data_IF_709748266105
#
_entry.id   IF_709748266105
#
_cell.length_a   1.000
_cell.length_b   1.000
_cell.length_c   1.000
_cell.angle_alpha   90.00
_cell.angle_beta   90.00
_cell.angle_gamma   90.00
#
_symmetry.space_group_name_H-M   'P 1'
#
loop_
_entity.id
_entity.type
_entity.pdbx_description
1 polymer ?
#
# COMPACT_ATOMS: atom_id res chain seq x y z
N UNK A 1 16.65 23.91 8.04
CA UNK A 1 18.15 23.80 8.99
C UNK A 1 18.44 22.21 9.28
N UNK A 2 19.69 21.81 9.69
CA UNK A 2 19.98 20.58 10.21
C UNK A 2 19.44 19.67 10.81
N UNK A 3 19.16 18.42 9.66
CA UNK A 3 18.68 17.25 10.18
C UNK A 3 19.69 16.19 9.95
N UNK A 4 20.59 16.49 11.29
CA UNK A 4 21.60 15.29 11.28
C UNK A 4 20.95 14.54 12.05
N UNK A 5 19.92 14.06 12.61
CA UNK A 5 18.88 13.21 13.11
C UNK A 5 19.50 11.62 12.32
N UNK A 6 20.05 10.92 13.27
CA UNK A 6 20.36 9.59 12.90
C UNK A 6 18.77 8.76 12.85
N UNK A 7 19.02 8.10 12.17
CA UNK A 7 17.64 7.22 11.56
C UNK A 7 17.59 6.37 13.25
N UNK A 8 18.01 6.17 13.85
CA UNK A 8 17.58 5.63 14.89
C UNK A 8 16.83 6.50 15.55
N UNK A 9 17.00 8.11 15.92
CA UNK A 9 16.32 8.86 16.80
C UNK A 9 15.08 9.26 16.09
N UNK A 10 14.38 9.20 15.03
CA UNK A 10 13.36 9.60 14.47
C UNK A 10 12.09 8.95 15.37
N UNK A 11 11.18 9.48 16.03
CA UNK A 11 9.90 9.06 16.12
C UNK A 11 8.58 9.33 15.54
N UNK A 12 8.92 7.64 14.78
CA UNK A 12 8.24 7.09 13.55
C UNK A 12 6.31 7.12 13.67
N UNK A 13 5.94 7.53 15.30
CA UNK A 13 4.69 7.53 15.14
C UNK A 13 3.94 5.61 14.82
N UNK A 14 2.74 5.57 14.70
CA UNK A 14 2.65 4.53 14.08
C UNK A 14 3.27 3.53 13.29
N UNK A 15 3.53 4.27 12.65
CA UNK A 15 4.55 3.38 11.42
C UNK A 15 5.90 2.73 12.06
N UNK A 16 5.95 2.92 13.21
CA UNK A 16 7.05 2.52 14.06
C UNK A 16 6.55 0.72 13.72
N UNK A 17 5.50 0.39 13.71
CA UNK A 17 4.82 -0.99 13.89
C UNK A 17 4.92 -1.58 13.09
N UNK A 18 5.62 -1.01 11.17
CA UNK A 18 5.76 -1.43 10.29
C UNK A 18 7.40 -2.13 10.11
N UNK A 19 8.11 -1.36 10.46
CA UNK A 19 9.35 -1.65 10.07
C UNK A 19 10.54 -3.02 9.79
N UNK A 20 10.45 -3.72 9.26
CA UNK A 20 10.88 -4.51 8.99
C UNK A 20 10.34 -5.61 8.20
N UNK A 21 10.71 -6.79 7.95
CA UNK A 21 10.32 -7.68 6.65
C UNK A 21 9.31 -8.10 7.41
N UNK A 22 8.08 -8.59 6.28
CA UNK A 22 6.77 -9.69 6.89
C UNK A 22 6.97 -10.40 5.71
N UNK A 23 6.52 -11.27 5.99
CA UNK A 23 6.30 -13.01 5.24
C UNK A 23 5.22 -13.32 5.15
N UNK A 24 4.50 -14.03 4.24
CA UNK A 24 3.35 -14.45 4.49
C UNK A 24 2.71 -15.30 3.09
N UNK A 25 1.99 -16.51 3.46
CA UNK A 25 1.75 -17.62 2.43
C UNK A 25 0.30 -17.73 2.33
N UNK A 26 -0.76 -17.43 2.54
CA UNK A 26 -2.10 -17.02 2.82
C UNK A 26 -2.83 -16.43 1.36
N UNK A 27 -2.09 -15.62 0.76
CA UNK A 27 -2.72 -14.69 0.09
C UNK A 27 -3.56 -15.20 -0.76
N UNK A 28 -4.90 -14.64 -0.97
CA UNK A 28 -5.58 -14.59 -2.05
C UNK A 28 -6.31 -13.39 -2.54
N UNK A 29 -6.11 -13.85 -4.18
CA UNK A 29 -6.21 -12.37 -5.34
C UNK A 29 -7.16 -13.18 -6.11
N UNK A 30 -8.43 -11.94 -5.96
CA UNK A 30 -9.60 -12.69 -7.27
C UNK A 30 -9.36 -11.42 -8.30
N UNK A 31 -9.29 -11.73 -9.15
CA UNK A 31 -9.07 -10.83 -10.29
C UNK A 31 -9.74 -10.75 -11.74
N UNK A 32 -9.66 -9.86 -12.23
CA UNK A 32 -10.50 -10.06 -14.10
C UNK A 32 -10.16 -11.01 -14.66
N UNK A 33 -10.90 -11.69 -15.39
CA UNK A 33 -10.75 -12.49 -16.68
C UNK A 33 -11.91 -12.19 -17.35
N UNK A 34 -11.35 -12.26 -18.92
CA UNK A 34 -12.49 -12.13 -20.28
C UNK A 34 -13.58 -12.35 -19.98
N UNK A 35 -13.88 -14.02 -19.59
CA UNK A 35 -14.87 -14.51 -19.45
C UNK A 35 -15.47 -14.72 -17.88
N UNK A 36 -15.22 -14.15 -16.95
CA UNK A 36 -15.23 -14.70 -15.72
C UNK A 36 -13.78 -13.74 -14.78
N UNK A 37 -13.78 -14.58 -13.82
CA UNK A 37 -12.92 -14.48 -12.50
C UNK A 37 -11.58 -15.33 -12.03
N UNK A 38 -10.33 -14.83 -12.29
CA UNK A 38 -9.35 -15.91 -11.68
C UNK A 38 -9.16 -15.80 -10.11
N UNK A 39 -9.00 -16.98 -9.43
CA UNK A 39 -8.86 -16.57 -8.23
C UNK A 39 -7.13 -17.36 -7.71
N UNK A 40 -6.59 -16.63 -7.29
CA UNK A 40 -5.30 -16.69 -7.20
C UNK A 40 -4.42 -17.02 -5.89
N UNK A 41 -3.87 -17.81 -5.35
CA UNK A 41 -3.02 -17.98 -4.24
C UNK A 41 -2.07 -17.42 -4.62
N UNK A 42 -1.39 -16.78 -3.76
CA UNK A 42 -0.10 -16.33 -3.61
C UNK A 42 0.59 -16.33 -2.11
N UNK A 43 2.12 -16.31 -2.49
CA UNK A 43 3.40 -15.85 -1.31
C UNK A 43 3.32 -14.64 -1.76
N UNK A 44 3.76 -13.59 -0.23
CA UNK A 44 4.46 -12.82 -0.81
C UNK A 44 5.46 -12.18 0.60
N UNK A 45 6.22 -10.91 0.11
CA UNK A 45 7.06 -10.69 1.15
C UNK A 45 7.06 -8.89 0.88
N UNK A 46 6.79 -8.68 2.16
CA UNK A 46 6.14 -7.22 2.04
C UNK A 46 7.64 -6.03 3.52
N UNK A 47 8.35 -5.47 2.72
CA UNK A 47 9.58 -4.58 3.08
C UNK A 47 8.84 -3.31 3.55
N UNK A 48 9.34 -3.10 4.74
CA UNK A 48 9.37 -1.44 5.24
C UNK A 48 10.67 -1.01 5.74
N UNK A 49 11.05 -0.38 5.41
CA UNK A 49 12.48 0.61 6.13
C UNK A 49 12.27 2.14 6.14
N UNK A 50 12.86 2.46 7.12
CA UNK A 50 13.51 3.97 7.70
C UNK A 50 13.46 4.71 6.20
N UNK A 51 12.78 5.92 5.85
CA UNK A 51 13.02 6.87 5.38
C UNK A 51 13.32 8.25 6.24
N UNK A 52 13.97 8.80 5.75
CA UNK A 52 14.37 9.85 6.84
C UNK A 52 12.50 10.77 6.81
N UNK A 53 12.63 11.89 8.04
CA UNK A 53 12.23 12.97 8.30
C UNK A 53 11.89 13.96 7.00
N UNK A 54 10.89 14.36 6.82
CA UNK A 54 10.65 15.64 5.89
C UNK A 54 9.73 16.48 6.34
N UNK A 55 10.70 17.52 6.00
CA UNK A 55 9.89 18.91 6.40
C UNK A 55 9.24 19.69 4.82
N UNK A 56 8.05 19.53 5.11
CA UNK A 56 7.18 20.28 3.67
C UNK A 56 7.16 22.20 4.05
N UNK A 57 8.25 22.55 3.39
CA UNK A 57 7.51 24.27 3.41
C UNK A 57 7.65 24.95 5.09
N UNK A 58 8.23 24.80 5.81
CA UNK A 58 8.16 24.65 7.34
C UNK A 58 6.71 24.57 8.12
N UNK A 59 5.59 24.15 7.39
CA UNK A 59 4.53 23.55 8.33
C UNK A 59 4.17 22.27 8.14
N UNK A 60 5.11 21.35 7.60
CA UNK A 60 4.45 19.82 7.69
C UNK A 60 5.81 19.58 7.98
N UNK A 61 5.37 18.21 9.06
CA UNK A 61 6.81 17.60 9.05
C UNK A 61 6.00 15.63 9.42
N UNK A 62 7.01 14.96 8.35
CA UNK A 62 6.27 14.07 7.98
C UNK A 62 7.57 12.99 8.47
N UNK A 63 7.17 11.77 8.84
CA UNK A 63 7.92 10.60 8.98
C UNK A 63 7.35 9.45 8.05
N UNK A 64 8.19 8.89 7.64
CA UNK A 64 8.43 8.37 6.23
C UNK A 64 9.34 7.01 6.09
N UNK A 65 8.50 5.75 5.50
CA UNK A 65 8.97 4.59 5.36
C UNK A 65 8.95 4.65 3.80
N UNK A 66 10.03 4.10 3.33
CA UNK A 66 9.84 3.15 2.00
C UNK A 66 9.48 1.79 2.26
N UNK A 67 8.97 1.54 1.65
CA UNK A 67 8.23 -0.04 1.05
C UNK A 67 8.10 -0.75 -0.14
N UNK A 68 8.59 -1.78 -0.40
CA UNK A 68 8.28 -2.66 -0.91
C UNK A 68 7.66 -3.74 -0.94
N UNK A 69 6.41 -4.27 -2.09
CA UNK A 69 5.89 -5.63 -1.76
C UNK A 69 6.14 -5.97 -3.30
N UNK A 70 6.42 -7.70 -2.87
CA UNK A 70 6.76 -8.51 -3.86
C UNK A 70 5.30 -9.86 -3.37
N UNK A 71 4.14 -9.75 -4.66
CA UNK A 71 4.08 -11.21 -4.54
C UNK A 71 3.95 -12.24 -5.64
N UNK A 72 4.16 -13.19 -5.66
CA UNK A 72 4.43 -14.50 -6.08
C UNK A 72 3.54 -15.69 -5.98
N UNK A 73 2.32 -15.75 -7.21
CA UNK A 73 1.63 -17.06 -7.38
C UNK A 73 2.50 -18.27 -7.17
N UNK A 74 1.63 -18.76 -6.24
CA UNK A 74 1.74 -20.58 -6.00
C UNK A 74 1.69 -21.61 -7.17
N UNK A 75 1.13 -21.50 -7.91
CA UNK A 75 0.93 -22.50 -9.14
C UNK A 75 1.80 -22.71 -9.68
N UNK A 76 2.69 -21.39 -10.34
CA UNK A 76 3.24 -21.59 -10.95
C UNK A 76 4.98 -20.70 -10.72
N UNK A 77 5.02 -20.09 -9.98
CA UNK A 77 6.08 -19.18 -9.08
C UNK A 77 5.89 -18.08 -9.88
N UNK A 78 5.25 -17.40 -10.50
CA UNK A 78 5.47 -16.26 -11.40
C UNK A 78 4.75 -15.08 -10.43
N UNK A 79 5.85 -14.25 -10.88
CA UNK A 79 5.93 -13.07 -9.97
C UNK A 79 4.17 -12.10 -10.76
N UNK A 80 3.51 -11.67 -9.58
CA UNK A 80 2.07 -11.32 -10.51
C UNK A 80 1.85 -9.95 -10.08
N UNK A 81 2.72 -9.37 -8.85
CA UNK A 81 2.64 -8.05 -8.16
C UNK A 81 3.76 -7.47 -7.83
N UNK A 82 4.14 -6.28 -7.87
CA UNK A 82 5.24 -5.63 -7.41
C UNK A 82 4.82 -4.19 -7.19
N UNK A 83 4.97 -3.88 -6.10
CA UNK A 83 4.80 -2.43 -6.45
C UNK A 83 5.86 -2.18 -4.61
N UNK A 84 6.49 -0.45 -5.23
CA UNK A 84 6.84 0.27 -4.77
C UNK A 84 6.65 1.70 -4.29
N UNK A 85 7.15 2.28 -2.96
CA UNK A 85 6.94 3.65 -2.79
C UNK A 85 6.64 3.96 -1.22
N UNK A 86 5.99 4.79 -0.55
CA UNK A 86 6.26 4.99 0.76
C UNK A 86 4.78 5.57 1.53
N UNK A 87 5.17 4.97 3.12
CA UNK A 87 4.13 5.23 3.84
C UNK A 87 4.63 6.31 5.10
N UNK A 88 3.98 7.72 4.80
CA UNK A 88 3.82 9.00 5.22
C UNK A 88 3.26 9.01 6.59
N UNK A 89 3.58 9.83 7.86
CA UNK A 89 2.96 9.93 8.33
C UNK A 89 2.65 11.33 8.96
N UNK A 90 1.34 11.96 8.89
CA UNK A 90 1.49 13.57 9.47
C UNK A 90 0.99 13.42 10.32
N UNK A 91 1.40 14.06 11.73
CA UNK A 91 0.88 13.79 13.16
C UNK A 91 0.09 15.05 13.19
N UNK A 92 0.61 16.29 12.96
CA UNK A 92 -0.57 17.23 13.18
C UNK A 92 -1.73 17.32 12.75
N UNK A 93 -1.88 17.08 11.17
CA UNK A 93 -3.41 16.70 10.39
C UNK A 93 -3.67 15.20 10.51
N UNK A 94 -3.15 14.13 11.62
CA UNK A 94 -3.71 13.36 11.88
C UNK A 94 -3.45 11.62 9.94
N UNK A 95 -3.35 12.14 9.83
CA UNK A 95 -2.79 11.90 7.65
C UNK A 95 -1.75 10.81 7.66
N UNK A 96 -2.60 9.54 7.40
CA UNK A 96 -1.34 8.89 6.67
C UNK A 96 -2.01 8.48 5.24
N UNK A 97 -0.34 8.81 4.61
CA UNK A 97 -0.09 8.86 3.05
C UNK A 97 0.54 7.47 2.64
N UNK A 98 -0.06 6.90 1.85
CA UNK A 98 0.26 5.73 0.87
C UNK A 98 0.77 6.11 -0.89
N UNK A 99 1.51 6.73 -0.97
CA UNK A 99 2.40 6.72 -2.50
C UNK A 99 3.05 5.42 -2.82
N UNK A 100 3.05 5.47 -4.02
CA UNK A 100 3.14 4.00 -4.81
C UNK A 100 3.34 4.53 -6.12
N UNK A 101 3.83 3.24 -7.33
CA UNK A 101 3.73 2.94 -8.34
C UNK A 101 3.96 1.60 -8.05
N UNK A 102 3.70 1.19 -9.24
CA UNK A 102 3.67 -0.45 -9.76
C UNK A 102 4.39 -0.45 -11.17
N UNK A 103 5.09 -1.19 -12.03
CA UNK A 103 5.79 -1.22 -13.08
C UNK A 103 5.08 -1.38 -13.96
N UNK A 104 3.82 -1.40 -14.17
CA UNK A 104 2.99 -1.39 -15.43
C UNK A 104 2.49 0.01 -15.76
N UNK A 105 3.01 1.35 -15.22
CA UNK A 105 2.93 2.51 -15.39
C UNK A 105 1.68 3.07 -15.06
N UNK A 106 1.37 2.65 -13.79
CA UNK A 106 0.34 2.81 -12.36
C UNK A 106 1.17 3.57 -11.08
N UNK A 107 0.52 4.97 -11.02
CA UNK A 107 1.28 5.70 -9.99
C UNK A 107 -0.48 5.74 -8.60
N UNK A 108 -0.18 5.58 -7.50
CA UNK A 108 -1.16 6.18 -6.87
C UNK A 108 -0.58 7.09 -5.48
N UNK A 109 -1.65 8.19 -4.94
CA UNK A 109 -1.51 8.89 -3.96
C UNK A 109 -2.76 8.35 -3.01
N UNK A 110 -2.47 7.81 -2.16
CA UNK A 110 -3.94 7.35 -1.12
C UNK A 110 -3.72 8.18 -0.05
N UNK A 111 -4.81 8.74 0.55
CA UNK A 111 -4.63 9.47 1.85
C UNK A 111 -6.08 8.37 2.74
N UNK A 112 -5.47 8.83 4.12
CA UNK A 112 -6.27 7.80 5.09
C UNK A 112 -6.25 8.08 6.35
N UNK A 113 -6.23 7.30 7.89
CA UNK A 113 -6.11 7.68 8.38
C UNK A 113 -5.48 6.24 9.12
N UNK A 114 -4.84 6.94 10.69
CA UNK A 114 -4.32 5.46 11.12
C UNK A 114 -5.41 5.31 13.10
N UNK A 115 -5.80 4.31 12.96
CA UNK A 115 -6.13 4.30 14.95
C UNK A 115 -5.42 3.00 15.37
N UNK A 116 -5.02 3.92 16.71
CA UNK A 116 -4.84 2.44 17.92
C UNK A 116 -5.72 2.11 18.44
N UNK A 117 -5.68 0.78 19.30
CA UNK A 117 -6.37 0.23 20.22
C UNK A 117 -5.61 -1.03 21.13
N UNK A 118 -5.59 -0.86 22.19
CA UNK A 118 -4.26 -1.21 22.88
C UNK A 118 -2.87 -1.34 22.13
N UNK A 119 -2.31 -2.54 22.35
CA UNK A 119 -1.06 -2.96 21.21
C UNK A 119 -1.29 -3.09 19.58
N UNK A 120 -2.10 -2.96 18.85
CA UNK A 120 -2.56 -2.96 17.88
C UNK A 120 -2.76 -1.61 17.20
N UNK A 121 -2.50 -1.52 15.46
CA UNK A 121 -2.54 -0.54 15.08
C UNK A 121 -3.82 -0.64 14.10
N UNK A 122 -4.12 0.06 12.79
CA UNK A 122 -5.00 -0.23 12.29
C UNK A 122 -4.99 1.49 11.08
N UNK A 123 -4.53 1.04 9.94
CA UNK A 123 -4.30 1.93 8.75
C UNK A 123 -5.14 1.77 8.06
N UNK A 124 -6.19 2.86 6.82
CA UNK A 124 -6.81 3.01 6.25
C UNK A 124 -6.73 4.04 5.67
N UNK A 125 -6.44 3.44 3.82
CA UNK A 125 -5.76 4.60 2.64
C UNK A 125 -7.20 4.14 1.71
N UNK A 126 -7.77 5.01 1.21
CA UNK A 126 -8.13 5.73 -0.31
C UNK A 126 -7.29 6.39 -1.50
N UNK A 127 -8.22 6.07 -2.72
CA UNK A 127 -7.29 6.70 -3.78
C UNK A 127 -8.74 6.83 -4.66
N UNK A 128 -8.50 7.74 -5.82
CA UNK A 128 -10.08 7.94 -6.69
C UNK A 128 -9.39 8.51 -7.88
N UNK A 129 -9.25 8.09 -8.70
CA UNK A 129 -9.59 7.94 -9.85
C UNK A 129 -9.87 9.93 -10.36
N UNK A 130 -9.17 10.63 -11.02
CA UNK A 130 -10.05 11.96 -10.93
C UNK A 130 -9.92 12.54 -9.56
N UNK A 131 -9.76 12.04 -8.54
CA UNK A 131 -10.25 12.77 -7.43
C UNK A 131 -9.20 14.10 -7.04
N UNK A 132 -9.50 15.22 -6.50
CA UNK A 132 -8.04 16.08 -6.67
C UNK A 132 -7.08 15.99 -5.51
N UNK A 133 -7.44 15.21 -4.57
CA UNK A 133 -7.01 15.13 -3.35
C UNK A 133 -5.82 14.24 -3.35
N UNK A 134 -6.38 12.83 -3.17
CA UNK A 134 -5.78 11.63 -3.72
C UNK A 134 -6.38 10.72 -5.04
N UNK A 135 -5.07 11.07 -5.85
CA UNK A 135 -5.61 10.70 -7.12
C UNK A 135 -4.70 9.84 -7.68
N UNK A 136 -5.06 8.58 -8.53
CA UNK A 136 -4.57 7.63 -9.33
C UNK A 136 -4.28 8.37 -10.84
N UNK A 137 -2.82 8.14 -11.20
CA UNK A 137 -2.63 8.52 -12.55
C UNK A 137 -1.97 7.35 -13.29
N UNK A 138 -2.27 6.93 -14.43
CA UNK A 138 -2.07 5.94 -15.17
C UNK A 138 -1.55 6.05 -16.87
N UNK A 139 -0.79 4.87 -17.10
CA UNK A 139 -0.02 5.02 -18.43
C UNK A 139 -1.44 4.75 -19.34
N UNK A 140 -1.31 5.39 -20.80
CA UNK A 140 -2.61 5.28 -21.73
C UNK A 140 -3.03 4.22 -22.13
N UNK A 141 -1.98 2.95 -22.02
CA UNK A 141 -2.80 1.75 -22.02
C UNK A 141 -3.48 1.23 -21.06
N UNK A 142 -2.82 1.51 -19.72
CA UNK A 142 -4.09 1.48 -18.44
C UNK A 142 -5.16 1.67 -18.54
N UNK A 143 -4.83 3.21 -18.90
CA UNK A 143 -6.53 4.24 -18.73
C UNK A 143 -7.24 3.88 -20.39
N UNK A 144 -7.00 3.26 -21.22
CA UNK A 144 -8.01 2.72 -22.43
C UNK A 144 -8.46 1.38 -22.20
N UNK A 145 -7.39 0.26 -21.21
CA UNK A 145 -7.91 -0.98 -21.38
C UNK A 145 -8.23 -1.66 -19.65
N UNK A 146 -7.58 -1.03 -19.13
CA UNK A 146 -7.77 -1.59 -17.61
C UNK A 146 -7.78 -0.33 -16.46
N UNK A 147 -8.76 0.13 -16.46
CA UNK A 147 -7.74 1.73 -16.13
C UNK A 147 -8.87 1.43 -14.66
N UNK A 148 -7.89 1.77 -13.38
CA UNK A 148 -8.58 1.63 -11.84
C UNK A 148 -9.26 2.71 -11.46
N UNK A 149 -10.33 2.78 -11.25
CA UNK A 149 -11.56 3.95 -11.10
C UNK A 149 -11.52 4.38 -9.28
N UNK A 150 -11.11 3.04 -8.82
CA UNK A 150 -10.26 3.61 -6.87
C UNK A 150 -9.71 2.35 -6.61
N UNK A 151 -9.12 3.16 -5.06
CA UNK A 151 -8.12 2.03 -4.53
C UNK A 151 -8.53 2.25 -2.83
N UNK A 152 -8.54 0.95 -2.50
CA UNK A 152 -9.39 1.10 -1.19
C UNK A 152 -8.32 0.29 -0.32
N UNK A 153 -7.20 0.36 0.81
CA UNK A 153 -6.96 -0.36 1.56
C UNK A 153 -6.97 -0.66 2.96
N UNK A 154 -6.67 -1.70 3.23
CA UNK A 154 -6.95 -1.65 4.94
C UNK A 154 -6.48 -2.42 5.46
N UNK A 155 -5.32 -2.33 6.45
CA UNK A 155 -3.71 -2.99 7.13
C UNK A 155 -4.37 -2.88 9.14
N UNK A 156 -4.11 -4.10 9.16
CA UNK A 156 -4.30 -4.11 11.05
C UNK A 156 -2.69 -4.78 11.48
N UNK A 157 -2.26 -4.51 12.39
CA UNK A 157 -0.92 -4.47 12.46
C UNK A 157 -0.69 -4.74 13.99
N UNK A 158 -0.70 -6.04 15.19
CA UNK A 158 -0.38 -6.11 16.35
C UNK A 158 1.02 -7.00 16.33
N UNK A 159 1.95 -6.59 17.08
CA UNK A 159 3.67 -7.15 17.53
C UNK A 159 3.77 -7.65 15.82
N UNK A 160 3.87 -9.05 15.91
CA UNK A 160 4.30 -9.95 14.93
C UNK A 160 3.44 -10.13 13.37
N UNK A 161 2.26 -9.64 13.91
CA UNK A 161 1.47 -10.27 12.97
C UNK A 161 0.37 -8.93 11.73
N UNK A 162 0.68 -9.40 10.68
CA UNK A 162 -0.06 -8.09 9.64
C UNK A 162 -0.97 -8.77 9.41
N UNK A 163 -2.34 -7.70 9.08
CA UNK A 163 -3.07 -8.78 7.58
C UNK A 163 -3.78 -7.39 6.80
N UNK A 164 -4.60 -7.82 5.80
CA UNK A 164 -4.71 -6.55 5.51
C UNK A 164 -5.97 -6.64 4.27
N UNK A 165 -6.38 -6.22 3.65
CA UNK A 165 -7.71 -6.23 2.32
C UNK A 165 -7.69 -5.08 1.56
N UNK A 166 -7.59 -5.35 0.56
CA UNK A 166 -7.38 -4.61 -0.53
C UNK A 166 -8.44 -4.66 -1.68
N UNK A 167 -9.03 -3.90 -2.21
CA UNK A 167 -9.91 -3.41 -3.22
C UNK A 167 -9.43 -2.28 -4.28
N UNK A 168 -9.58 -2.64 -5.44
CA UNK A 168 -9.03 -1.82 -6.79
C UNK A 168 -10.32 -1.90 -7.69
N UNK A 169 -10.71 -0.88 -7.74
CA UNK A 169 -12.17 -0.80 -8.91
C UNK A 169 -11.68 -0.65 -10.02
N UNK A 170 -11.68 -2.11 -10.85
CA UNK A 170 -11.38 -1.23 -12.11
C UNK A 170 -12.18 -1.63 -13.58
N UNK A 171 -12.13 -0.73 -14.54
CA UNK A 171 -12.58 -0.76 -15.67
C UNK A 171 -11.97 -1.81 -16.81
N UNK A 172 -12.09 -2.66 -16.84
CA UNK A 172 -11.56 -3.78 -17.48
C UNK A 172 -12.29 -5.01 -18.21
N UNK A 173 -12.14 -5.45 -19.64
CA UNK A 173 -12.97 -6.28 -20.44
C UNK A 173 -14.26 -5.98 -21.09
N UNK A 174 -14.12 -4.42 -20.89
CA UNK A 174 -15.99 -3.76 -21.16
C UNK A 174 -16.54 -3.59 -19.71
N UNK A 175 -16.21 -4.04 -18.65
CA UNK A 175 -17.03 -3.89 -17.35
C UNK A 175 -16.33 -3.38 -16.30
N UNK A 176 -16.92 -3.35 -15.18
CA UNK A 176 -16.34 -2.69 -13.82
C UNK A 176 -16.23 -4.06 -12.99
N UNK A 177 -15.26 -4.28 -12.62
CA UNK A 177 -14.83 -5.69 -11.67
C UNK A 177 -14.14 -5.03 -10.05
N UNK A 178 -14.43 -5.37 -8.95
CA UNK A 178 -13.74 -4.98 -8.27
C UNK A 178 -12.57 -6.33 -7.54
N UNK A 179 -11.30 -5.63 -8.17
CA UNK A 179 -9.78 -6.63 -7.83
C UNK A 179 -9.80 -6.71 -6.50
N UNK A 180 -9.75 -8.08 -6.01
CA UNK A 180 -9.48 -7.96 -3.98
C UNK A 180 -8.36 -8.60 -4.13
N UNK A 181 -7.63 -8.29 -2.88
CA UNK A 181 -6.36 -8.88 -2.32
C UNK A 181 -6.29 -9.02 -0.95
N UNK A 182 -5.93 -10.26 -0.04
CA UNK A 182 -5.71 -10.45 1.17
C UNK A 182 -4.59 -11.50 1.26
N UNK A 183 -4.28 -11.16 2.82
CA UNK A 183 -3.22 -12.09 3.18
C UNK A 183 -3.28 -11.89 4.67
N UNK A 184 -2.13 -12.72 5.56
CA UNK A 184 -1.88 -12.58 6.78
C UNK A 184 -0.22 -12.36 6.90
N UNK A 185 0.23 -12.38 7.44
CA UNK A 185 1.85 -11.85 7.09
C UNK A 185 2.44 -11.85 8.88
N UNK A 186 3.93 -12.47 8.75
CA UNK A 186 4.14 -12.58 9.88
C UNK A 186 6.00 -11.62 9.57
N UNK A 187 6.04 -11.20 11.02
CA UNK A 187 7.55 -10.34 10.83
C UNK A 187 8.49 -11.41 11.40
N UNK A 188 9.77 -11.32 10.84
CA UNK A 188 10.78 -12.47 11.22
C UNK A 188 11.45 -11.53 11.96
#
# INVERSE_FOLDING_TARGET
MNSNANLKDIDYGPLKQLIGVWEGGKGVDVAPEDDGEETNFYQETLTFEPARDLDNAEEQCLVVLKYHQVVIRKSDGKMIHNETGYYSWDSEGQTLIKSFAIPRGIAVVAGGTVTQENDASQFAVKAGNGNADWGIVESPFMQKNASTKGYQFSMSVNGNELSYSQVAAVEVYGRSFEHTDQNVLTRN
#
